data_IF_183249809394
#
_entry.id   IF_183249809394
#
_cell.length_a   1.000
_cell.length_b   1.000
_cell.length_c   1.000
_cell.angle_alpha   90.00
_cell.angle_beta   90.00
_cell.angle_gamma   90.00
#
_symmetry.space_group_name_H-M   'P 1'
#
loop_
_entity.id
_entity.type
_entity.pdbx_description
1 polymer ?
#
# COMPACT_ATOMS: atom_id res chain seq x y z
N UNK A 1 31.54 46.80 -22.44
CA UNK A 1 31.67 46.38 -21.11
C UNK A 1 30.34 44.96 -20.92
N UNK A 2 30.85 43.93 -20.57
CA UNK A 2 30.09 42.61 -20.85
C UNK A 2 30.94 41.41 -19.90
N UNK A 3 30.71 41.28 -19.04
CA UNK A 3 31.07 40.61 -18.06
C UNK A 3 30.31 39.98 -16.84
N UNK A 4 29.36 39.51 -17.02
CA UNK A 4 28.33 38.98 -15.53
C UNK A 4 27.06 37.74 -15.65
N UNK A 5 27.56 36.72 -16.80
CA UNK A 5 26.60 35.84 -16.99
C UNK A 5 27.15 34.39 -16.73
N UNK A 6 28.55 34.61 -15.99
CA UNK A 6 29.38 33.43 -15.86
C UNK A 6 28.96 32.70 -14.30
N UNK A 7 28.32 33.96 -13.29
CA UNK A 7 28.41 32.81 -11.72
C UNK A 7 26.80 32.01 -11.24
N UNK A 8 25.82 32.68 -12.30
CA UNK A 8 24.92 31.12 -11.78
C UNK A 8 25.04 30.42 -11.96
N UNK A 9 25.82 29.40 -13.10
CA UNK A 9 25.65 28.25 -13.14
C UNK A 9 26.81 27.31 -12.58
N UNK A 10 27.12 27.83 -11.55
CA UNK A 10 28.04 27.28 -10.94
C UNK A 10 27.90 27.01 -9.30
N UNK A 11 26.28 27.82 -8.99
CA UNK A 11 25.60 27.80 -8.00
C UNK A 11 24.64 26.56 -7.87
N UNK A 12 23.79 26.26 -8.72
CA UNK A 12 23.16 25.15 -9.53
C UNK A 12 24.10 23.54 -9.39
N UNK A 13 25.28 23.32 -9.50
CA UNK A 13 25.73 22.28 -9.74
C UNK A 13 26.50 22.22 -8.35
N UNK A 14 26.96 22.52 -7.66
CA UNK A 14 26.84 22.75 -6.50
C UNK A 14 26.14 22.45 -5.48
N UNK A 15 25.14 22.57 -5.25
CA UNK A 15 23.91 22.62 -5.18
C UNK A 15 23.49 21.03 -5.81
N UNK A 16 23.96 20.28 -6.56
CA UNK A 16 23.15 19.34 -6.92
C UNK A 16 24.28 18.51 -6.75
N UNK A 17 25.45 18.77 -6.16
CA UNK A 17 26.98 17.71 -5.78
C UNK A 17 26.32 17.55 -4.25
N UNK A 18 26.28 18.54 -3.37
CA UNK A 18 25.98 18.72 -1.90
C UNK A 18 24.23 17.53 -1.69
N UNK A 19 23.52 17.52 -2.71
CA UNK A 19 22.19 16.22 -2.35
C UNK A 19 22.53 15.10 -3.09
N UNK A 20 23.54 14.64 -3.75
CA UNK A 20 24.18 13.41 -3.90
C UNK A 20 24.99 12.83 -2.63
N UNK A 21 25.48 13.90 -1.88
CA UNK A 21 26.55 13.07 -0.42
C UNK A 21 25.73 12.81 0.69
N UNK A 22 24.17 12.82 0.75
CA UNK A 22 23.19 12.36 1.52
C UNK A 22 22.50 11.06 1.23
N UNK A 23 22.56 10.84 -0.06
CA UNK A 23 22.20 9.21 0.12
C UNK A 23 23.73 8.17 -0.22
N UNK A 24 24.08 7.90 1.34
CA UNK A 24 24.91 6.41 1.78
C UNK A 24 23.61 5.73 1.94
N UNK A 25 23.87 4.37 1.46
CA UNK A 25 23.32 3.03 1.56
C UNK A 25 23.69 2.65 2.79
N UNK A 26 22.82 2.90 3.82
CA UNK A 26 23.35 2.40 5.14
C UNK A 26 23.38 0.62 4.61
N UNK A 27 24.66 0.20 4.82
CA UNK A 27 24.52 -1.28 4.45
C UNK A 27 24.50 -1.81 5.79
N UNK A 28 23.47 -2.93 5.44
CA UNK A 28 22.74 -3.91 6.33
C UNK A 28 24.14 -4.67 7.15
N UNK A 29 24.78 -4.46 8.13
CA UNK A 29 25.86 -4.91 8.82
C UNK A 29 24.60 -5.79 10.11
N UNK A 30 24.60 -7.35 9.24
CA UNK A 30 24.70 -8.43 10.53
C UNK A 30 26.03 -8.72 11.08
N UNK A 31 26.26 -7.94 12.28
CA UNK A 31 27.05 -9.03 13.37
C UNK A 31 26.27 -9.58 14.03
N UNK A 32 26.54 -10.94 14.45
CA UNK A 32 25.98 -11.97 14.99
C UNK A 32 27.04 -12.64 14.32
N UNK A 33 27.98 -12.70 15.29
CA UNK A 33 29.39 -13.40 15.53
C UNK A 33 28.86 -14.15 17.11
N UNK A 34 28.32 -15.51 16.85
CA UNK A 34 28.92 -16.02 18.54
C UNK A 34 29.14 -17.25 17.81
N UNK A 35 30.27 -17.85 18.99
CA UNK A 35 31.04 -19.09 18.60
C UNK A 35 30.23 -20.16 19.42
N UNK A 36 30.35 -21.70 18.68
CA UNK A 36 29.55 -22.41 18.91
C UNK A 36 30.39 -23.63 18.36
N UNK A 37 31.15 -24.39 19.84
CA UNK A 37 32.19 -25.15 19.15
C UNK A 37 31.58 -26.62 18.34
N UNK A 38 32.31 -27.17 17.72
CA UNK A 38 32.50 -28.18 16.69
C UNK A 38 31.87 -29.68 17.38
N UNK A 39 31.00 -29.75 16.59
CA UNK A 39 30.59 -31.69 16.80
C UNK A 39 30.53 -32.17 15.17
N UNK A 40 31.60 -32.53 14.66
CA UNK A 40 31.30 -33.54 13.64
C UNK A 40 30.30 -34.93 13.29
N UNK A 41 28.72 -33.90 12.57
CA UNK A 41 28.30 -35.91 12.97
C UNK A 41 28.20 -35.74 11.15
N UNK A 42 29.41 -36.69 10.12
CA UNK A 42 28.90 -37.18 9.34
C UNK A 42 27.44 -38.03 8.97
N UNK A 43 26.90 -37.27 8.45
CA UNK A 43 25.30 -37.95 8.48
C UNK A 43 25.25 -37.57 6.71
N UNK A 44 24.80 -38.87 5.72
CA UNK A 44 24.32 -38.01 3.97
C UNK A 44 23.18 -37.67 4.36
N UNK A 45 23.46 -36.98 3.14
CA UNK A 45 21.71 -36.03 2.30
C UNK A 45 20.74 -36.51 2.06
N UNK A 46 19.71 -36.54 2.42
CA UNK A 46 18.65 -37.30 1.56
C UNK A 46 18.64 -36.30 0.84
N UNK A 47 18.08 -36.54 -0.29
CA UNK A 47 17.50 -36.23 -1.40
C UNK A 47 16.36 -35.79 -1.10
N UNK A 48 15.88 -34.94 -1.89
CA UNK A 48 14.35 -35.01 -2.32
C UNK A 48 13.43 -34.77 -1.32
N UNK A 49 13.06 -33.60 -0.79
CA UNK A 49 12.34 -32.77 0.59
C UNK A 49 11.15 -31.95 -0.33
N UNK A 50 10.43 -32.12 -1.51
CA UNK A 50 9.49 -31.46 -2.22
C UNK A 50 8.55 -30.92 -0.92
N UNK A 51 8.79 -29.48 -0.93
CA UNK A 51 8.07 -28.75 0.11
C UNK A 51 6.52 -28.15 -0.33
N UNK A 52 5.90 -29.39 0.14
CA UNK A 52 4.65 -30.10 -0.40
C UNK A 52 3.73 -28.60 -0.11
N UNK A 53 2.74 -27.91 -0.32
CA UNK A 53 2.17 -27.07 -0.04
C UNK A 53 1.17 -27.27 0.49
N UNK A 54 1.20 -26.61 1.78
CA UNK A 54 0.01 -27.06 2.88
C UNK A 54 -1.36 -26.71 1.77
N UNK A 55 -2.03 -27.23 1.17
CA UNK A 55 -3.26 -27.34 0.64
C UNK A 55 -4.04 -27.69 1.85
N UNK A 56 -4.81 -27.12 2.20
CA UNK A 56 -5.82 -27.18 2.84
C UNK A 56 -6.69 -28.20 2.18
N UNK A 57 -6.32 -29.24 2.30
CA UNK A 57 -7.35 -30.44 1.57
C UNK A 57 -8.18 -30.47 2.51
N UNK A 58 -9.58 -30.04 2.41
CA UNK A 58 -10.89 -30.77 2.69
C UNK A 58 -11.33 -32.32 2.58
N UNK A 59 -10.27 -32.89 3.11
CA UNK A 59 -9.79 -34.41 3.29
C UNK A 59 -11.42 -34.49 3.66
N UNK A 60 -12.26 -35.29 3.80
CA UNK A 60 -13.74 -35.03 3.96
C UNK A 60 -12.90 -36.93 5.35
N UNK A 61 -13.12 -35.94 5.99
CA UNK A 61 -12.87 -37.06 7.32
C UNK A 61 -13.77 -37.82 7.67
N UNK A 62 -14.07 -38.77 6.98
CA UNK A 62 -15.04 -39.70 7.66
C UNK A 62 -14.64 -40.45 8.66
N UNK A 63 -14.74 -39.37 9.82
CA UNK A 63 -14.43 -39.72 11.01
C UNK A 63 -15.34 -40.73 11.69
N UNK A 64 -14.78 -42.19 11.87
CA UNK A 64 -15.69 -43.26 12.93
C UNK A 64 -15.30 -42.85 14.04
N UNK A 65 -17.26 -42.93 14.50
CA UNK A 65 -17.01 -42.98 15.92
C UNK A 65 -16.49 -43.70 16.94
N UNK A 66 -15.95 -43.04 17.59
CA UNK A 66 -15.25 -43.85 18.86
C UNK A 66 -16.47 -43.05 20.01
N UNK A 67 -17.05 -44.40 20.35
CA UNK A 67 -18.58 -44.23 21.29
C UNK A 67 -17.78 -44.51 22.45
N UNK A 68 -17.63 -43.01 23.33
CA UNK A 68 -16.94 -42.90 24.95
C UNK A 68 -16.97 -41.57 25.13
N UNK A 69 -18.10 -40.83 25.19
CA UNK A 69 -18.31 -39.85 26.45
C UNK A 69 -19.72 -38.75 26.06
N UNK A 70 -20.37 -39.47 27.28
CA UNK A 70 -21.75 -39.16 27.44
C UNK A 70 -21.35 -37.99 28.17
N UNK A 71 -21.71 -36.54 27.76
CA UNK A 71 -22.19 -35.04 28.26
C UNK A 71 -22.70 -34.46 27.80
N UNK A 72 -23.65 -33.98 27.40
CA UNK A 72 -24.61 -33.05 26.75
C UNK A 72 -23.98 -32.43 25.73
N UNK A 73 -23.46 -33.48 24.67
CA UNK A 73 -23.12 -33.16 23.39
C UNK A 73 -24.53 -32.97 22.30
N UNK A 74 -24.98 -31.71 21.52
CA UNK A 74 -25.80 -31.66 20.66
C UNK A 74 -25.15 -32.02 19.55
N UNK A 75 -25.86 -33.54 19.36
CA UNK A 75 -24.81 -34.04 17.83
C UNK A 75 -25.17 -32.96 16.71
N UNK A 76 -23.44 -32.60 16.25
CA UNK A 76 -23.19 -31.66 15.55
C UNK A 76 -23.37 -32.04 13.66
N UNK A 77 -24.84 -31.92 13.27
CA UNK A 77 -25.02 -33.30 12.18
C UNK A 77 -24.88 -32.58 11.13
N UNK A 78 -24.41 -30.76 10.85
CA UNK A 78 -23.72 -30.27 9.76
C UNK A 78 -22.48 -30.15 9.62
N UNK A 79 -22.21 -30.86 8.16
CA UNK A 79 -20.97 -31.72 7.70
C UNK A 79 -20.01 -30.34 7.68
N UNK A 80 -20.46 -29.45 6.98
CA UNK A 80 -19.82 -27.67 7.14
C UNK A 80 -19.00 -27.18 8.80
N UNK A 81 -19.90 -27.56 9.62
CA UNK A 81 -19.70 -27.31 11.21
C UNK A 81 -19.11 -28.49 11.53
N UNK A 82 -18.27 -29.10 11.28
CA UNK A 82 -17.78 -30.47 11.50
C UNK A 82 -16.67 -30.04 10.70
N UNK A 83 -16.70 -30.07 9.29
CA UNK A 83 -14.84 -29.51 8.79
C UNK A 83 -14.81 -28.00 9.22
N UNK A 84 -15.59 -27.23 10.11
CA UNK A 84 -15.00 -26.15 10.87
C UNK A 84 -14.64 -25.92 12.24
N UNK A 85 -14.78 -27.77 12.73
CA UNK A 85 -14.55 -27.71 13.92
C UNK A 85 -15.06 -27.27 14.80
N UNK A 86 -16.23 -26.81 14.50
CA UNK A 86 -17.19 -25.63 15.50
C UNK A 86 -18.40 -25.27 14.70
N UNK A 87 -19.77 -25.75 15.64
CA UNK A 87 -21.11 -24.92 15.25
C UNK A 87 -21.12 -23.43 15.11
N UNK A 88 -21.82 -23.43 14.01
CA UNK A 88 -22.30 -22.39 13.56
C UNK A 88 -23.55 -21.92 14.27
N UNK A 89 -23.79 -21.17 14.37
CA UNK A 89 -25.18 -20.45 14.94
C UNK A 89 -26.84 -20.70 14.26
N UNK A 90 -26.50 -21.05 13.40
CA UNK A 90 -27.53 -21.46 12.04
C UNK A 90 -27.36 -23.10 12.07
N UNK A 91 -27.08 -23.82 12.82
CA UNK A 91 -26.89 -25.02 12.65
C UNK A 91 -27.38 -25.60 14.22
N UNK A 92 -27.71 -24.47 15.79
CA UNK A 92 -27.75 -25.24 17.16
C UNK A 92 -29.13 -25.27 17.08
N UNK A 93 -29.92 -25.44 15.96
CA UNK A 93 -31.19 -26.70 15.86
C UNK A 93 -31.54 -27.03 15.06
N UNK A 94 -30.29 -28.01 14.09
CA UNK A 94 -30.74 -28.91 13.37
C UNK A 94 -29.99 -29.96 13.66
N UNK A 95 -31.28 -31.05 13.84
CA UNK A 95 -30.21 -32.68 13.87
C UNK A 95 -30.38 -33.64 12.69
N UNK A 96 -30.25 -32.54 11.61
CA UNK A 96 -30.01 -33.06 10.32
C UNK A 96 -28.83 -33.21 9.53
N UNK A 97 -28.16 -34.29 9.06
CA UNK A 97 -27.09 -34.40 8.69
C UNK A 97 -26.51 -33.69 7.09
N UNK A 98 -27.76 -32.56 6.68
CA UNK A 98 -27.89 -31.97 5.64
C UNK A 98 -26.99 -30.52 6.24
N UNK A 99 -26.30 -30.03 5.26
CA UNK A 99 -26.27 -28.49 5.67
C UNK A 99 -26.92 -27.80 5.67
N UNK A 100 -27.35 -26.86 6.65
CA UNK A 100 -28.26 -25.89 6.73
C UNK A 100 -28.14 -24.38 5.27
N UNK A 101 -28.91 -23.84 4.56
CA UNK A 101 -29.26 -23.27 3.45
C UNK A 101 -27.99 -22.01 3.86
N UNK A 102 -27.57 -21.36 5.09
CA UNK A 102 -26.42 -20.53 5.00
C UNK A 102 -24.67 -21.29 5.02
N UNK A 103 -25.03 -22.27 5.91
CA UNK A 103 -24.04 -23.66 5.66
C UNK A 103 -23.91 -23.86 3.94
N UNK A 104 -24.81 -24.00 3.25
CA UNK A 104 -24.57 -24.55 1.94
C UNK A 104 -23.96 -23.40 1.10
N UNK A 105 -24.77 -22.29 1.41
CA UNK A 105 -24.14 -20.65 0.54
C UNK A 105 -22.53 -20.57 1.35
N UNK A 106 -22.04 -20.74 2.46
CA UNK A 106 -20.95 -20.54 2.75
C UNK A 106 -20.18 -21.37 2.27
N UNK A 107 -20.52 -22.59 1.86
CA UNK A 107 -19.42 -23.14 1.25
C UNK A 107 -18.99 -23.47 -0.24
N UNK A 108 -20.58 -22.75 -1.05
CA UNK A 108 -20.32 -22.53 -2.18
C UNK A 108 -19.23 -21.50 -2.52
N UNK A 109 -19.11 -20.16 -1.52
CA UNK A 109 -18.61 -19.27 -1.40
C UNK A 109 -17.13 -19.34 -1.14
N UNK A 110 -16.93 -20.43 0.36
CA UNK A 110 -15.95 -20.94 0.26
C UNK A 110 -14.88 -21.75 -1.32
N UNK A 111 -15.47 -22.40 -1.91
CA UNK A 111 -15.37 -22.46 -3.02
C UNK A 111 -14.80 -22.11 -4.29
N UNK A 112 -15.89 -21.29 -4.44
CA UNK A 112 -15.34 -20.10 -5.37
C UNK A 112 -14.00 -19.02 -4.83
N UNK A 113 -14.04 -19.17 -3.65
CA UNK A 113 -12.68 -19.11 -2.75
C UNK A 113 -11.50 -19.17 -3.11
N UNK A 114 -11.75 -20.44 -3.23
CA UNK A 114 -10.41 -21.27 -3.01
C UNK A 114 -9.87 -21.45 -4.73
N UNK A 115 -10.94 -21.81 -5.90
CA UNK A 115 -10.86 -21.76 -6.67
C UNK A 115 -10.15 -20.53 -7.33
N UNK A 116 -10.68 -19.11 -7.13
CA UNK A 116 -10.12 -18.13 -7.28
C UNK A 116 -8.26 -17.75 -6.89
N UNK A 117 -7.99 -18.60 -5.40
CA UNK A 117 -6.92 -18.37 -4.99
C UNK A 117 -5.72 -19.52 -5.55
N UNK A 118 -6.46 -20.78 -6.06
CA UNK A 118 -5.78 -21.92 -6.55
C UNK A 118 -5.32 -21.23 -7.89
N UNK A 119 -6.23 -20.67 -8.70
CA UNK A 119 -5.66 -19.68 -10.06
C UNK A 119 -4.79 -18.76 -9.81
N UNK A 120 -4.78 -17.95 -8.89
CA UNK A 120 -3.75 -17.20 -8.74
C UNK A 120 -2.28 -17.78 -8.00
N UNK A 121 -2.70 -18.61 -7.23
CA UNK A 121 -1.24 -19.18 -6.84
C UNK A 121 -0.83 -20.07 -7.84
N UNK A 122 -1.02 -20.48 -9.35
CA UNK A 122 -0.84 -21.03 -10.34
C UNK A 122 0.01 -20.26 -11.10
N UNK A 123 -0.87 -18.94 -11.74
CA UNK A 123 -0.33 -17.90 -11.81
C UNK A 123 0.90 -17.15 -11.25
N UNK A 124 1.02 -17.67 -10.25
CA UNK A 124 2.20 -16.92 -9.54
C UNK A 124 3.30 -17.87 -9.48
N UNK A 125 3.65 -18.92 -9.64
CA UNK A 125 3.87 -20.11 -9.74
C UNK A 125 4.91 -20.04 -11.21
N UNK A 126 3.88 -19.47 -11.71
CA UNK A 126 4.39 -19.83 -13.30
C UNK A 126 5.06 -18.25 -13.79
N UNK A 127 5.01 -17.49 -13.21
CA UNK A 127 5.61 -16.55 -13.32
C UNK A 127 7.01 -16.45 -12.50
N UNK A 128 6.90 -17.06 -11.47
CA UNK A 128 8.19 -16.85 -10.77
C UNK A 128 8.72 -18.33 -11.29
N UNK A 129 8.30 -19.75 -12.43
CA UNK A 129 9.05 -20.44 -13.10
C UNK A 129 9.59 -20.01 -14.17
N UNK A 130 9.19 -18.93 -15.29
CA UNK A 130 9.59 -17.89 -16.11
C UNK A 130 10.82 -17.12 -15.38
N UNK A 131 10.92 -16.50 -14.18
CA UNK A 131 11.78 -15.45 -13.75
C UNK A 131 12.83 -16.10 -13.70
N UNK A 132 12.33 -17.71 -13.47
CA UNK A 132 14.25 -18.80 -12.77
C UNK A 132 14.75 -19.44 -14.05
N UNK A 133 14.41 -19.37 -14.93
CA UNK A 133 14.29 -19.68 -16.27
C UNK A 133 15.13 -18.31 -17.19
N UNK A 134 14.83 -16.94 -16.89
CA UNK A 134 15.31 -16.03 -17.93
C UNK A 134 16.71 -15.70 -17.70
N UNK A 135 17.46 -15.67 -18.78
CA UNK A 135 18.92 -15.68 -18.85
C UNK A 135 19.34 -14.56 -18.42
N UNK A 136 20.37 -14.13 -17.76
CA UNK A 136 20.75 -12.46 -17.23
C UNK A 136 20.55 -11.60 -18.54
N UNK A 137 20.60 -11.84 -19.94
CA UNK A 137 20.25 -11.07 -20.88
C UNK A 137 19.05 -10.25 -21.15
N UNK A 138 18.12 -11.43 -20.52
CA UNK A 138 16.56 -11.29 -21.06
C UNK A 138 15.94 -10.68 -19.63
N UNK A 139 16.68 -10.72 -18.22
CA UNK A 139 16.40 -10.26 -16.89
C UNK A 139 16.51 -9.02 -17.51
N UNK A 140 17.67 -8.46 -17.82
CA UNK A 140 18.76 -7.15 -18.08
C UNK A 140 17.98 -6.53 -19.19
N UNK A 141 17.12 -7.12 -20.02
CA UNK A 141 16.16 -6.17 -21.21
C UNK A 141 14.98 -6.03 -20.47
N UNK A 142 14.67 -6.98 -19.84
CA UNK A 142 13.33 -6.71 -19.48
C UNK A 142 13.13 -5.62 -18.15
N UNK A 143 14.43 -5.95 -17.31
CA UNK A 143 14.33 -4.54 -16.46
C UNK A 143 14.92 -3.29 -17.13
N UNK A 144 15.45 -2.80 -17.79
CA UNK A 144 15.45 -1.92 -19.13
C UNK A 144 14.06 -1.43 -19.25
N UNK A 145 13.28 -2.08 -19.96
CA UNK A 145 12.10 -2.00 -20.29
C UNK A 145 11.19 -1.28 -19.38
N UNK A 146 10.94 -2.20 -18.14
CA UNK A 146 10.31 -1.43 -17.05
C UNK A 146 10.34 -0.27 -16.59
N UNK A 147 11.84 0.08 -16.18
CA UNK A 147 12.30 1.34 -16.24
C UNK A 147 12.03 2.12 -16.82
N UNK A 148 12.46 1.91 -18.46
CA UNK A 148 12.17 3.08 -19.11
C UNK A 148 10.59 3.79 -18.82
N UNK A 149 9.77 2.47 -19.07
CA UNK A 149 8.72 3.11 -18.85
C UNK A 149 8.04 3.32 -18.02
N UNK A 150 8.71 3.49 -16.52
CA UNK A 150 8.11 4.52 -15.29
C UNK A 150 8.67 5.64 -15.60
N UNK A 151 10.43 5.66 -16.42
CA UNK A 151 10.50 7.04 -16.91
C UNK A 151 9.71 7.61 -17.09
N UNK A 152 8.86 7.47 -18.52
CA UNK A 152 7.99 7.95 -19.83
C UNK A 152 6.30 8.47 -18.64
N UNK A 153 6.17 7.53 -17.79
CA UNK A 153 4.44 7.91 -17.21
C UNK A 153 5.46 9.05 -16.39
N UNK A 154 6.49 9.10 -15.60
CA UNK A 154 7.23 10.37 -14.66
C UNK A 154 7.29 11.15 -15.37
N UNK A 155 7.52 11.06 -16.29
CA UNK A 155 7.94 12.32 -17.48
C UNK A 155 6.58 12.94 -17.74
N UNK A 156 5.71 12.08 -18.20
CA UNK A 156 3.72 12.25 -18.71
C UNK A 156 3.51 13.13 -17.30
N UNK A 157 3.52 12.64 -16.01
CA UNK A 157 3.08 13.21 -15.01
C UNK A 157 3.52 14.30 -14.47
N UNK A 158 4.63 14.77 -14.82
CA UNK A 158 5.90 15.97 -14.16
C UNK A 158 5.41 17.16 -15.43
N UNK A 159 5.28 16.90 -16.78
CA UNK A 159 4.63 17.58 -17.88
C UNK A 159 2.88 17.83 -17.65
N UNK A 160 2.23 17.36 -16.92
CA UNK A 160 1.22 17.61 -16.27
C UNK A 160 0.79 18.26 -15.10
N UNK A 161 1.89 18.07 -13.99
CA UNK A 161 2.14 19.09 -12.94
C UNK A 161 2.59 20.41 -13.09
N UNK A 162 3.22 20.72 -14.39
CA UNK A 162 4.03 22.03 -14.94
C UNK A 162 2.74 22.72 -15.08
N UNK A 163 1.70 22.11 -16.74
CA UNK A 163 1.03 22.65 -16.97
C UNK A 163 -0.20 23.25 -16.03
N UNK A 164 -0.51 22.01 -14.69
CA UNK A 164 -1.60 22.65 -13.83
C UNK A 164 -0.92 24.04 -12.89
N UNK A 165 0.37 23.69 -12.50
CA UNK A 165 1.24 24.71 -11.76
C UNK A 165 1.48 26.54 -12.44
N UNK A 166 1.33 26.13 -13.80
CA UNK A 166 1.62 27.44 -14.92
C UNK A 166 -0.29 27.72 -15.11
N UNK A 167 -1.30 26.84 -15.12
CA UNK A 167 -2.69 27.61 -14.32
C UNK A 167 -2.71 28.37 -13.47
N UNK A 168 -2.38 27.64 -12.21
CA UNK A 168 -2.59 27.89 -11.12
C UNK A 168 -1.99 29.70 -10.87
N UNK A 169 -0.58 29.56 -11.46
CA UNK A 169 -0.21 30.82 -11.20
C UNK A 169 -0.85 32.33 -11.98
N UNK A 170 -0.99 31.59 -13.26
CA UNK A 170 -1.97 32.40 -13.81
C UNK A 170 -3.58 32.91 -13.21
N UNK A 171 -4.04 32.28 -12.42
CA UNK A 171 -5.14 32.02 -11.70
C UNK A 171 -5.00 33.20 -10.60
N UNK A 172 -3.96 33.10 -9.77
CA UNK A 172 -3.23 33.60 -8.92
C UNK A 172 -3.10 35.02 -9.10
N UNK A 173 -2.19 35.28 -10.42
CA UNK A 173 -2.46 36.69 -10.60
C UNK A 173 -3.55 37.53 -10.64
N UNK A 174 -4.47 36.78 -11.48
CA UNK A 174 -5.88 37.05 -11.85
C UNK A 174 -6.54 37.76 -10.39
N UNK A 175 -6.42 37.01 -9.67
CA UNK A 175 -6.87 36.95 -8.12
C UNK A 175 -6.10 38.15 -7.71
N UNK A 176 -5.01 38.38 -7.55
CA UNK A 176 -4.59 39.40 -6.41
C UNK A 176 -4.63 40.87 -7.32
N UNK A 177 -4.77 40.83 -8.87
CA UNK A 177 -5.11 41.83 -9.50
C UNK A 177 -6.83 42.48 -9.26
N UNK A 178 -7.84 41.02 -9.29
CA UNK A 178 -9.25 41.32 -8.70
C UNK A 178 -9.07 41.96 -6.97
N UNK A 179 -8.41 41.82 -6.40
CA UNK A 179 -8.33 41.98 -4.79
C UNK A 179 -7.75 43.19 -4.59
N UNK A 180 -6.36 43.80 -5.17
CA UNK A 180 -6.09 45.14 -5.19
C UNK A 180 -7.23 46.49 -6.09
N UNK A 181 -7.45 46.11 -6.92
CA UNK A 181 -9.01 46.89 -7.21
C UNK A 181 -10.05 46.55 -6.40
N UNK A 182 -10.78 45.64 -5.75
CA UNK A 182 -11.49 45.82 -4.48
C UNK A 182 -10.58 46.60 -3.50
N UNK A 183 -9.83 46.38 -2.77
CA UNK A 183 -8.86 46.80 -1.57
C UNK A 183 -9.09 48.79 -2.26
N UNK A 184 -8.56 49.15 -3.56
CA UNK A 184 -9.03 50.56 -3.86
C UNK A 184 -10.34 51.18 -3.94
N UNK A 185 -11.17 50.12 -4.34
CA UNK A 185 -12.78 50.90 -4.50
C UNK A 185 -13.44 50.32 -2.71
N UNK A 186 -13.01 49.71 -2.11
CA UNK A 186 -13.26 49.91 0.11
C UNK A 186 -12.67 51.20 0.55
N UNK A 187 -11.51 51.15 -0.28
CA UNK A 187 -10.80 52.82 0.26
C UNK A 187 -11.46 53.93 -0.05
N UNK A 188 -12.05 54.11 -1.15
CA UNK A 188 -12.72 55.27 -1.57
C UNK A 188 -14.26 54.85 -1.14
N UNK A 189 -14.74 53.72 -0.84
CA UNK A 189 -16.07 53.73 0.17
C UNK A 189 -15.81 54.25 1.40
N UNK A 190 -14.76 54.08 2.17
CA UNK A 190 -14.83 53.89 3.01
C UNK A 190 -14.84 55.88 3.75
N UNK A 191 -15.96 56.08 4.36
CA UNK A 191 -16.23 57.58 4.78
C UNK A 191 -15.15 57.90 5.60
N UNK A 192 -14.39 59.16 5.20
CA UNK A 192 -13.21 59.68 6.19
C UNK A 192 -14.01 60.48 7.22
N UNK A 193 -13.74 59.49 8.11
CA UNK A 193 -14.60 59.47 9.60
C UNK A 193 -13.23 60.65 10.52
N UNK A 194 -13.64 62.07 9.99
CA UNK A 194 -13.14 62.92 10.68
C UNK A 194 -14.55 63.64 11.56
N UNK A 195 -14.80 62.87 12.85
CA UNK A 195 -15.21 63.58 13.76
C UNK A 195 -14.23 64.00 14.59
N UNK A 196 -14.67 65.60 14.09
CA UNK A 196 -14.38 66.51 14.86
C UNK A 196 -15.26 66.83 16.29
N UNK A 197 -15.41 66.27 17.23
CA UNK A 197 -16.08 66.70 18.70
C UNK A 197 -15.69 68.01 18.75
N UNK A 198 -16.19 68.96 18.47
CA UNK A 198 -16.74 70.20 19.07
C UNK A 198 -16.74 70.80 20.42
N UNK A 199 -15.48 70.35 21.44
CA UNK A 199 -15.82 70.07 22.70
C UNK A 199 -16.19 71.64 23.01
N UNK A 200 -17.96 71.82 23.08
CA UNK A 200 -18.38 73.33 24.06
C UNK A 200 -17.69 73.29 25.43
N UNK A 201 -17.11 74.58 25.39
CA UNK A 201 -16.35 74.55 27.04
C UNK A 201 -17.44 75.80 27.84
N UNK A 202 -18.57 74.62 28.14
CA UNK A 202 -19.16 75.18 29.61
C UNK A 202 -18.64 76.45 30.54
N UNK A 203 -19.01 77.51 30.30
CA UNK A 203 -19.07 78.66 31.12
C UNK A 203 -19.15 78.34 32.76
N UNK A 204 -18.37 77.70 33.83
CA UNK A 204 -18.58 77.17 34.71
C UNK A 204 -19.37 79.18 35.84
N UNK A 205 -20.31 78.96 36.21
CA UNK A 205 -20.44 80.20 37.43
C UNK A 205 -20.18 79.90 38.55
#
# INVERSE_FOLDING_TARGET
>A
MSRNSRSQGNEMVHRLQATAASFTPLGSQSNDTLPLGGQQHDAPIPDGSESSPIVFQVSVYVAHPNPELTNSKTDVDCTICLALGRLLDCCQTRTNSRPCLQCAELSQLFTLKSEKHEGETADLREKLRRIEAETPEEKLTRLCADENAKIDELKSQVAKVIKEDELLMAENEELEKKLKRLEAEVKEAQPAAEFKIREKKGKKK
#
